data_IF_140143694696
#
_entry.id   IF_140143694696
#
_cell.length_a   1.000
_cell.length_b   1.000
_cell.length_c   1.000
_cell.angle_alpha   90.00
_cell.angle_beta   90.00
_cell.angle_gamma   90.00
#
_symmetry.space_group_name_H-M   'P 1'
#
loop_
_entity.id
_entity.type
_entity.pdbx_description
1 polymer ?
#
# COMPACT_ATOMS: atom_id res chain seq x y z
N UNK A 1 -24.70 -69.46 -19.18
CA UNK A 1 -23.25 -69.75 -18.86
C UNK A 1 -22.10 -69.76 -19.95
N UNK A 2 -22.16 -69.30 -20.74
CA UNK A 2 -21.28 -68.93 -21.90
C UNK A 2 -20.70 -67.57 -22.05
N UNK A 3 -20.51 -66.57 -21.08
CA UNK A 3 -20.16 -65.13 -22.23
C UNK A 3 -18.67 -65.30 -20.98
N UNK A 4 -17.82 -65.73 -20.53
CA UNK A 4 -16.74 -65.50 -19.65
C UNK A 4 -15.53 -66.37 -20.45
N UNK A 5 -15.09 -66.76 -21.13
CA UNK A 5 -14.26 -67.01 -21.79
C UNK A 5 -13.72 -66.45 -23.15
N UNK A 6 -14.31 -65.48 -23.51
CA UNK A 6 -13.98 -64.79 -25.00
C UNK A 6 -12.96 -63.49 -24.16
N UNK A 7 -11.26 -64.40 -24.07
CA UNK A 7 -10.36 -63.25 -24.00
C UNK A 7 -10.73 -62.24 -24.74
N UNK A 8 -10.69 -60.62 -24.04
CA UNK A 8 -10.44 -59.77 -24.97
C UNK A 8 -8.63 -59.63 -26.25
N UNK A 9 -9.28 -59.90 -27.29
CA UNK A 9 -8.20 -59.93 -28.58
C UNK A 9 -8.29 -58.43 -28.18
N UNK A 10 -6.91 -57.74 -28.44
CA UNK A 10 -6.85 -56.38 -29.03
C UNK A 10 -5.54 -57.05 -29.86
N UNK A 11 -5.75 -55.93 -31.25
CA UNK A 11 -4.84 -56.32 -32.20
C UNK A 11 -3.33 -55.67 -31.77
N UNK A 12 -2.51 -56.38 -32.20
CA UNK A 12 -1.03 -55.95 -31.49
C UNK A 12 -0.36 -54.54 -31.57
N UNK A 13 -0.91 -53.71 -32.74
CA UNK A 13 -0.57 -52.19 -32.31
C UNK A 13 -1.40 -51.22 -31.12
N UNK A 14 -3.12 -51.82 -31.12
CA UNK A 14 -3.32 -51.43 -29.50
C UNK A 14 -2.98 -52.18 -28.25
N UNK A 15 -2.47 -52.82 -27.85
CA UNK A 15 -1.72 -53.70 -26.84
C UNK A 15 -0.20 -52.85 -26.79
N UNK A 16 0.52 -52.79 -27.92
CA UNK A 16 1.74 -51.85 -27.86
C UNK A 16 1.44 -50.03 -27.42
N UNK A 17 0.53 -49.63 -27.81
CA UNK A 17 0.00 -48.51 -27.63
C UNK A 17 -0.79 -48.26 -26.32
N UNK A 18 -1.33 -49.30 -25.90
CA UNK A 18 -2.03 -49.18 -24.46
C UNK A 18 -0.60 -49.55 -23.05
N UNK A 19 0.46 -50.21 -23.55
CA UNK A 19 1.39 -50.37 -23.09
C UNK A 19 2.61 -49.12 -22.95
N UNK A 20 2.66 -48.22 -23.89
CA UNK A 20 3.24 -47.05 -24.02
C UNK A 20 2.61 -46.04 -23.13
N UNK A 21 1.51 -46.02 -23.44
CA UNK A 21 0.38 -44.97 -22.53
C UNK A 21 -0.07 -44.84 -21.13
N UNK A 22 0.51 -46.55 -20.59
CA UNK A 22 0.55 -46.98 -19.53
C UNK A 22 2.07 -46.52 -18.47
N UNK A 23 2.58 -46.34 -19.45
CA UNK A 23 4.12 -46.19 -19.02
C UNK A 23 4.48 -44.91 -18.76
N UNK A 24 3.89 -43.87 -19.89
CA UNK A 24 3.94 -42.64 -19.92
C UNK A 24 2.42 -41.72 -19.15
N UNK A 25 1.90 -42.60 -18.78
CA UNK A 25 1.10 -41.73 -17.73
C UNK A 25 0.96 -41.58 -16.00
N UNK A 26 2.42 -41.83 -15.53
CA UNK A 26 2.67 -41.39 -14.48
C UNK A 26 3.24 -40.39 -14.34
N UNK A 27 4.30 -40.34 -15.98
CA UNK A 27 5.19 -38.92 -15.87
C UNK A 27 3.99 -37.40 -15.68
N UNK A 28 2.96 -37.77 -16.97
CA UNK A 28 2.00 -36.46 -17.18
C UNK A 28 1.23 -36.26 -16.20
N UNK A 29 1.17 -37.48 -14.80
CA UNK A 29 0.32 -37.28 -13.50
C UNK A 29 1.49 -36.20 -12.71
N UNK A 30 2.58 -37.12 -12.53
CA UNK A 30 3.72 -35.94 -11.72
C UNK A 30 3.73 -34.42 -12.57
N UNK A 31 3.61 -34.25 -13.72
CA UNK A 31 3.94 -32.94 -14.22
C UNK A 31 2.35 -32.08 -13.78
N UNK A 32 1.58 -33.06 -14.03
CA UNK A 32 0.12 -32.26 -13.87
C UNK A 32 0.32 -31.76 -12.05
N UNK A 33 0.60 -32.33 -11.19
CA UNK A 33 0.07 -32.31 -10.20
C UNK A 33 1.65 -31.18 -9.49
N UNK A 34 2.63 -31.40 -9.83
CA UNK A 34 3.62 -30.20 -10.08
C UNK A 34 3.47 -28.95 -10.64
N UNK A 35 2.64 -28.93 -11.73
CA UNK A 35 1.87 -27.64 -11.84
C UNK A 35 1.21 -27.19 -10.56
N UNK A 36 0.44 -27.32 -10.40
CA UNK A 36 -0.63 -27.69 -9.23
C UNK A 36 -0.30 -26.99 -8.40
N UNK A 37 1.10 -27.85 -7.46
CA UNK A 37 1.57 -27.48 -6.02
C UNK A 37 2.40 -26.01 -6.71
N UNK A 38 2.87 -25.77 -7.59
CA UNK A 38 3.95 -25.10 -7.91
C UNK A 38 2.44 -23.46 -8.11
N UNK A 39 1.61 -23.69 -8.39
CA UNK A 39 0.58 -22.89 -8.54
C UNK A 39 -0.20 -22.03 -6.92
N UNK A 40 -0.40 -23.18 -6.03
CA UNK A 40 -0.08 -23.00 -4.42
C UNK A 40 0.48 -22.24 -4.28
N UNK A 41 1.89 -22.95 -3.95
CA UNK A 41 2.83 -22.23 -3.18
C UNK A 41 3.07 -20.97 -3.66
N UNK A 42 2.96 -20.47 -5.27
CA UNK A 42 3.11 -19.56 -5.57
C UNK A 42 1.92 -18.06 -4.64
N UNK A 43 0.80 -19.08 -4.54
CA UNK A 43 -0.20 -18.37 -4.10
C UNK A 43 -0.34 -17.99 -2.82
N UNK A 44 -0.21 -18.62 -2.01
CA UNK A 44 0.02 -18.90 -0.74
C UNK A 44 1.74 -17.91 -0.18
N UNK A 45 2.65 -17.87 -1.11
CA UNK A 45 4.03 -16.76 -1.08
C UNK A 45 3.24 -15.37 -1.01
N UNK A 46 2.37 -15.35 -1.94
CA UNK A 46 2.22 -13.80 -2.86
C UNK A 46 0.89 -13.63 -1.12
N UNK A 47 -0.01 -14.06 -0.47
CA UNK A 47 -0.78 -14.37 0.66
C UNK A 47 0.05 -14.52 2.05
N UNK A 48 1.31 -14.72 1.95
CA UNK A 48 1.78 -14.68 3.50
C UNK A 48 3.26 -13.05 3.29
N UNK A 49 3.62 -12.73 1.64
CA UNK A 49 4.06 -11.02 1.63
C UNK A 49 2.96 -10.44 1.92
N UNK A 50 1.76 -10.67 1.52
CA UNK A 50 0.49 -9.34 1.72
C UNK A 50 -0.12 -9.87 3.54
N UNK A 51 0.64 -10.48 3.92
CA UNK A 51 -0.16 -10.63 5.55
C UNK A 51 1.34 -9.90 6.34
N UNK A 52 2.38 -10.16 6.26
CA UNK A 52 3.76 -9.58 6.77
C UNK A 52 3.78 -7.76 5.98
N UNK A 53 3.09 -7.40 5.09
CA UNK A 53 2.99 -6.40 4.63
C UNK A 53 2.05 -5.57 5.66
N UNK A 54 0.92 -6.17 6.08
CA UNK A 54 -0.26 -5.76 6.48
C UNK A 54 0.12 -5.97 8.37
N UNK A 55 0.76 -6.55 8.28
CA UNK A 55 1.64 -6.87 9.80
C UNK A 55 2.15 -5.91 10.45
N UNK A 56 3.02 -5.33 9.51
CA UNK A 56 3.86 -4.47 9.37
C UNK A 56 3.34 -2.28 9.70
N UNK A 57 2.27 -2.23 9.29
CA UNK A 57 1.44 -1.21 8.65
C UNK A 57 0.55 -1.24 10.15
N UNK A 58 0.76 0.46 11.17
CA UNK A 58 0.56 0.27 12.00
C UNK A 58 -0.75 0.76 12.29
N UNK A 59 -1.18 1.44 13.31
CA UNK A 59 -2.29 1.93 13.45
C UNK A 59 -3.13 3.36 13.39
N UNK A 60 -1.49 3.92 13.57
CA UNK A 60 -1.85 5.51 13.61
C UNK A 60 -1.70 6.57 12.26
N UNK A 61 -2.71 7.51 12.05
CA UNK A 61 -2.30 8.53 11.22
C UNK A 61 -1.29 9.40 11.33
N UNK A 62 -0.15 9.40 10.24
CA UNK A 62 0.59 10.25 10.08
C UNK A 62 0.39 11.71 9.86
N UNK A 63 1.04 12.47 10.12
CA UNK A 63 0.64 13.74 9.65
C UNK A 63 2.23 14.80 9.27
N UNK A 64 3.02 14.69 8.13
CA UNK A 64 4.13 15.10 7.43
C UNK A 64 3.74 16.73 7.16
N UNK A 65 4.67 17.56 7.67
CA UNK A 65 4.26 19.04 7.06
C UNK A 65 5.39 19.43 7.92
N UNK A 66 5.54 20.79 7.04
CA UNK A 66 6.30 22.85 7.35
C UNK A 66 6.06 22.89 8.47
N UNK A 67 6.64 24.20 8.06
CA UNK A 67 6.68 25.44 9.45
C UNK A 67 4.82 26.06 9.61
N UNK A 68 4.01 25.91 8.38
CA UNK A 68 2.74 25.78 8.30
C UNK A 68 1.92 25.51 9.07
N UNK A 69 0.80 26.49 9.77
CA UNK A 69 0.15 25.72 10.70
C UNK A 69 -1.22 24.71 10.18
N UNK A 70 -1.44 24.92 9.14
CA UNK A 70 -2.87 24.02 8.23
C UNK A 70 -2.78 22.74 8.71
N UNK A 71 -1.72 21.98 9.08
CA UNK A 71 -1.68 20.63 9.89
C UNK A 71 -2.39 20.29 10.81
N UNK A 72 -2.61 21.33 12.15
CA UNK A 72 -3.67 21.67 13.04
C UNK A 72 -4.53 21.14 12.83
N UNK A 73 -5.54 21.96 11.89
CA UNK A 73 -6.91 21.90 11.21
C UNK A 73 -6.92 20.61 10.75
N UNK A 74 -5.85 19.58 10.18
CA UNK A 74 -6.09 18.56 9.75
C UNK A 74 -6.35 17.26 11.01
N UNK A 75 -5.39 18.03 11.89
CA UNK A 75 -4.99 17.01 13.19
C UNK A 75 -6.35 16.62 13.65
N UNK A 76 -7.46 18.13 14.23
CA UNK A 76 -7.97 18.13 15.16
C UNK A 76 -9.32 17.55 14.07
N UNK A 77 -9.50 17.68 12.73
CA UNK A 77 -10.55 16.90 11.55
C UNK A 77 -10.18 15.46 11.96
N UNK A 78 -8.90 14.70 12.07
CA UNK A 78 -8.61 13.17 11.65
C UNK A 78 -8.64 12.90 13.71
N UNK A 79 -8.60 13.49 14.68
CA UNK A 79 -8.62 13.05 15.75
C UNK A 79 -10.17 13.42 16.50
N UNK A 80 -11.21 14.61 16.48
CA UNK A 80 -12.25 14.75 16.92
C UNK A 80 -12.96 14.13 15.88
N UNK A 81 -13.23 14.21 14.53
CA UNK A 81 -14.32 13.94 13.61
C UNK A 81 -14.31 12.63 12.90
N UNK A 82 -12.95 12.19 12.70
CA UNK A 82 -12.99 10.93 12.34
C UNK A 82 -12.62 9.33 13.86
N UNK A 83 -12.15 10.34 14.80
CA UNK A 83 -11.75 9.73 15.97
C UNK A 83 -10.98 8.49 15.48
N UNK A 84 -9.68 8.65 14.68
CA UNK A 84 -8.36 7.78 14.72
C UNK A 84 -6.97 8.64 15.26
N UNK A 85 -6.44 7.55 15.78
CA UNK A 85 -5.19 7.60 16.48
C UNK A 85 -4.20 8.61 15.31
N UNK A 86 -3.70 9.39 15.48
CA UNK A 86 -2.97 10.36 14.96
C UNK A 86 -1.06 10.83 15.34
N UNK A 87 -0.36 10.89 15.24
CA UNK A 87 0.72 11.28 15.23
C UNK A 87 1.81 12.32 14.42
N UNK A 88 2.62 12.99 14.65
CA UNK A 88 3.51 13.92 13.95
C UNK A 88 4.91 14.12 14.57
N UNK A 89 5.64 14.68 13.89
CA UNK A 89 7.12 14.04 13.98
C UNK A 89 7.39 15.20 15.62
N UNK A 90 7.27 16.40 16.20
CA UNK A 90 6.74 16.61 16.99
C UNK A 90 5.89 16.67 18.76
N UNK A 91 5.18 15.50 17.87
CA UNK A 91 4.40 15.26 19.11
C UNK A 91 5.04 14.68 20.84
N UNK A 92 5.65 14.21 20.52
CA UNK A 92 6.54 13.79 21.21
C UNK A 92 8.19 13.93 21.32
N UNK A 93 8.19 15.26 23.02
CA UNK A 93 9.32 15.48 23.15
C UNK A 93 10.56 14.49 22.94
N UNK A 94 11.10 14.51 22.19
CA UNK A 94 12.76 13.38 22.16
C UNK A 94 13.84 13.99 22.68
N UNK A 95 14.15 14.76 23.31
CA UNK A 95 15.08 15.27 23.92
C UNK A 95 16.26 14.03 24.13
N UNK A 96 17.59 13.73 23.43
CA UNK A 96 17.93 13.20 23.24
C UNK A 96 17.94 12.32 22.19
N UNK A 97 17.12 11.96 21.60
CA UNK A 97 17.00 10.72 20.73
C UNK A 97 17.23 11.25 19.55
N UNK A 98 18.06 10.54 18.89
CA UNK A 98 18.23 10.89 17.08
C UNK A 98 16.56 11.62 16.43
N UNK A 99 16.51 12.14 15.55
CA UNK A 99 15.67 12.21 14.49
C UNK A 99 14.96 11.36 13.59
N UNK A 100 16.25 10.23 13.25
CA UNK A 100 16.29 9.29 12.76
C UNK A 100 15.70 8.36 13.09
N UNK A 101 15.62 8.03 14.31
CA UNK A 101 14.95 6.95 15.30
C UNK A 101 13.69 7.39 15.19
N UNK A 102 13.10 8.48 15.66
CA UNK A 102 11.71 9.13 15.81
C UNK A 102 11.15 8.66 14.77
N UNK A 103 11.45 8.87 13.49
CA UNK A 103 11.24 9.19 11.97
C UNK A 103 11.04 7.39 11.56
N UNK A 104 11.71 6.67 12.00
CA UNK A 104 11.40 5.13 12.03
C UNK A 104 10.25 4.76 12.64
N UNK A 105 10.32 5.06 14.06
CA UNK A 105 9.24 4.77 15.11
C UNK A 105 7.81 5.10 14.15
N UNK A 106 7.82 6.36 13.65
CA UNK A 106 6.79 6.89 13.09
C UNK A 106 6.32 6.33 11.53
N UNK A 107 7.14 5.54 10.91
CA UNK A 107 7.02 5.16 10.05
C UNK A 107 6.71 3.45 10.34
N UNK A 108 6.90 2.62 10.98
CA UNK A 108 6.35 1.59 12.18
C UNK A 108 4.97 1.38 12.12
N UNK A 109 4.77 2.51 13.13
CA UNK A 109 3.04 2.85 13.69
C UNK A 109 2.34 3.42 12.38
N UNK A 110 2.72 3.78 11.70
CA UNK A 110 1.76 4.41 10.29
C UNK A 110 1.14 3.38 9.63
N UNK A 111 -0.70 3.89 9.78
CA UNK A 111 -1.68 3.23 9.13
C UNK A 111 -1.50 3.61 7.64
N UNK A 112 -1.40 4.98 7.57
CA UNK A 112 -1.51 6.20 6.57
C UNK A 112 -0.91 7.53 6.87
N UNK A 113 -0.18 8.02 6.03
CA UNK A 113 0.19 9.00 6.14
C UNK A 113 -0.46 10.32 5.18
N UNK A 114 -0.48 11.55 5.84
CA UNK A 114 -1.10 12.57 4.86
C UNK A 114 0.24 13.70 4.92
N UNK A 115 0.67 14.04 4.01
CA UNK A 115 2.33 15.04 3.62
C UNK A 115 1.69 16.62 3.39
N UNK A 116 1.36 17.44 4.43
CA UNK A 116 0.99 18.91 3.97
C UNK A 116 1.84 19.39 3.15
N UNK A 117 2.24 19.80 2.28
CA UNK A 117 2.83 20.64 1.23
C UNK A 117 2.63 21.85 1.19
N UNK A 118 2.93 23.06 1.53
CA UNK A 118 2.60 24.41 1.87
C UNK A 118 3.66 25.27 1.46
N UNK A 119 3.34 26.13 0.55
CA UNK A 119 4.62 27.23 0.06
C UNK A 119 5.53 28.02 0.82
N UNK A 120 6.55 27.51 1.05
CA UNK A 120 7.24 28.10 2.44
C UNK A 120 8.80 28.71 2.33
N UNK A 121 9.26 27.76 0.95
CA UNK A 121 10.58 28.08 0.57
C UNK A 121 10.65 28.55 -1.03
N UNK A 122 11.23 29.55 -1.01
CA UNK A 122 11.35 30.67 -2.87
C UNK A 122 12.71 29.68 -3.11
N UNK A 123 12.20 29.13 -4.11
CA UNK A 123 13.72 28.92 -5.30
C UNK A 123 14.59 29.77 -5.88
N UNK A 124 15.55 29.87 -6.52
CA UNK A 124 16.00 30.71 -7.01
C UNK A 124 15.74 31.46 -8.21
N UNK A 125 14.25 30.96 -8.84
CA UNK A 125 13.34 31.23 -10.31
C UNK A 125 12.37 31.78 -9.65
N UNK A 126 12.11 32.26 -8.29
CA UNK A 126 11.37 32.92 -7.66
C UNK A 126 9.51 32.06 -7.63
N UNK A 127 9.99 30.85 -7.38
CA UNK A 127 8.71 29.53 -7.64
C UNK A 127 8.72 29.47 -6.15
N UNK A 128 7.54 29.32 -5.47
CA UNK A 128 7.24 28.96 -3.85
C UNK A 128 7.07 27.00 -3.69
N UNK A 129 7.84 26.75 -3.22
CA UNK A 129 7.90 25.44 -2.78
C UNK A 129 7.64 25.19 -2.06
N UNK A 130 7.54 23.44 -1.26
CA UNK A 130 7.39 22.89 0.17
C UNK A 130 8.94 23.12 0.64
N UNK A 131 9.10 22.58 1.69
CA UNK A 131 10.31 22.80 2.78
C UNK A 131 10.82 21.48 2.27
N UNK A 132 11.70 21.17 1.98
CA UNK A 132 13.03 19.69 1.78
C UNK A 132 12.52 18.17 2.71
N UNK A 133 12.37 19.00 4.22
CA UNK A 133 12.10 17.46 4.58
C UNK A 133 10.61 17.13 4.94
N UNK A 134 10.04 17.53 4.57
CA UNK A 134 8.94 17.30 3.87
C UNK A 134 8.51 16.52 2.50
N UNK A 135 9.30 16.87 1.76
CA UNK A 135 9.21 16.50 0.59
C UNK A 135 10.65 15.23 0.33
N UNK A 136 11.52 14.88 1.52
CA UNK A 136 11.81 13.57 2.40
C UNK A 136 11.24 12.82 2.88
N UNK A 137 9.96 13.09 3.94
CA UNK A 137 9.60 12.26 3.98
C UNK A 137 8.23 12.33 3.43
N UNK A 138 7.66 12.66 2.44
CA UNK A 138 6.84 11.87 1.16
C UNK A 138 7.59 10.87 0.59
N UNK A 139 8.66 10.92 0.65
CA UNK A 139 9.73 9.33 -0.20
C UNK A 139 9.00 8.42 0.93
N UNK A 140 9.84 8.85 1.96
CA UNK A 140 9.83 7.87 2.98
C UNK A 140 8.94 6.83 3.62
N UNK A 141 7.63 7.89 3.47
CA UNK A 141 6.32 7.20 3.46
C UNK A 141 5.78 6.19 2.46
N UNK A 142 5.55 6.95 1.22
CA UNK A 142 5.77 6.33 -0.10
C UNK A 142 6.38 4.71 -0.37
N UNK A 143 7.54 5.00 0.14
CA UNK A 143 8.64 3.57 0.29
C UNK A 143 7.80 2.94 1.47
N UNK A 144 7.30 3.19 2.33
CA UNK A 144 6.95 2.16 3.57
C UNK A 144 6.00 1.67 3.34
N UNK A 145 4.45 2.90 3.02
CA UNK A 145 2.83 2.89 2.81
C UNK A 145 2.62 2.15 1.49
N UNK A 146 3.50 2.58 0.32
CA UNK A 146 3.41 2.73 -0.61
C UNK A 146 2.06 4.07 -1.64
N UNK A 147 2.30 4.23 -2.22
CA UNK A 147 1.55 5.55 -3.02
C UNK A 147 -0.43 5.80 -2.33
N UNK A 148 -0.95 4.77 -2.66
CA UNK A 148 -2.01 4.91 -2.17
C UNK A 148 -2.56 4.71 -0.15
N UNK A 149 -1.31 4.82 0.62
CA UNK A 149 -1.83 5.34 1.91
C UNK A 149 -0.26 6.32 2.20
N UNK A 150 0.45 6.91 1.39
CA UNK A 150 1.39 8.04 1.67
C UNK A 150 0.87 9.31 0.31
N UNK A 151 -0.54 9.66 1.62
CA UNK A 151 -0.89 11.15 0.58
C UNK A 151 0.05 12.41 0.44
N UNK A 152 -0.12 12.86 -0.69
CA UNK A 152 0.07 13.89 -0.81
C UNK A 152 -1.08 15.24 -1.29
N UNK A 153 -0.35 15.95 0.02
CA UNK A 153 -1.73 17.56 0.18
C UNK A 153 -0.98 18.33 -0.19
N UNK A 154 -1.33 19.07 -1.39
CA UNK A 154 -0.40 20.34 -1.90
C UNK A 154 -1.48 21.43 -1.86
N UNK A 155 -0.69 22.56 -1.07
CA UNK A 155 -1.78 23.53 -1.09
C UNK A 155 -1.23 24.72 -2.71
N UNK A 156 -2.44 25.61 -2.76
CA UNK A 156 -2.75 25.83 -4.07
C UNK A 156 -1.33 26.96 -4.18
N UNK A 157 -0.51 27.24 -5.21
CA UNK A 157 0.51 28.26 -5.29
C UNK A 157 2.04 27.52 -5.05
N UNK A 158 2.14 26.26 -4.03
CA UNK A 158 3.42 25.27 -4.09
C UNK A 158 3.76 24.63 -5.43
N UNK A 159 5.02 25.09 -5.69
CA UNK A 159 5.60 23.80 -7.02
C UNK A 159 5.61 22.32 -6.69
N UNK A 160 5.27 21.42 -7.66
CA UNK A 160 4.81 20.29 -7.47
C UNK A 160 6.77 20.12 -7.94
N UNK A 161 7.15 19.03 -7.15
CA UNK A 161 8.24 18.41 -7.36
C UNK A 161 8.18 17.16 -8.23
N UNK A 162 9.26 17.01 -9.02
CA UNK A 162 9.00 15.85 -10.19
C UNK A 162 8.88 14.45 -9.56
N UNK A 163 9.17 13.85 -8.49
CA UNK A 163 8.74 12.05 -8.04
C UNK A 163 7.08 12.54 -7.40
N UNK A 164 6.08 13.32 -7.46
CA UNK A 164 5.04 13.68 -7.63
C UNK A 164 4.29 13.78 -8.55
N UNK A 165 4.94 14.45 -9.83
CA UNK A 165 4.13 14.89 -10.68
C UNK A 165 3.09 13.59 -11.55
N UNK A 166 2.26 13.47 -11.94
CA UNK A 166 1.41 12.63 -12.17
C UNK A 166 0.86 11.44 -11.39
N UNK A 167 1.23 11.58 -9.87
CA UNK A 167 0.12 11.32 -8.73
C UNK A 167 -1.03 11.76 -8.59
N UNK A 168 -1.69 10.94 -7.92
CA UNK A 168 -3.01 11.67 -7.68
C UNK A 168 -2.81 12.31 -6.11
N UNK A 169 -3.27 13.54 -5.84
CA UNK A 169 -2.47 14.20 -4.59
C UNK A 169 -4.18 15.04 -4.03
N UNK A 170 -4.32 15.56 -3.04
CA UNK A 170 -5.62 16.28 -2.51
C UNK A 170 -5.18 17.55 -2.65
N UNK A 171 -5.44 17.98 -3.42
CA UNK A 171 -5.12 19.63 -3.46
C UNK A 171 -6.19 20.57 -2.63
N UNK A 172 -5.58 21.74 -1.95
CA UNK A 172 -6.41 22.82 -0.81
C UNK A 172 -6.22 23.62 -1.23
N UNK A 173 -6.86 25.48 -1.41
CA UNK A 173 -6.42 26.64 -1.61
C UNK A 173 -5.64 26.76 -0.54
N UNK A 174 -5.03 27.94 -1.05
CA UNK A 174 -3.74 28.58 0.19
C UNK A 174 -5.03 28.91 1.62
N UNK A 175 -3.68 28.52 2.01
CA UNK A 175 -4.13 28.93 3.88
C UNK A 175 -5.58 28.15 4.40
N UNK A 176 -6.00 27.43 3.74
CA UNK A 176 -7.29 26.67 4.36
C UNK A 176 -7.73 25.45 3.81
N UNK A 177 -6.72 24.22 4.32
CA UNK A 177 -6.45 23.07 4.44
C UNK A 177 -8.27 22.03 4.67
N UNK A 178 -9.31 22.68 5.07
CA UNK A 178 -10.31 22.39 5.43
C UNK A 178 -11.30 22.08 4.44
N UNK A 179 -11.10 22.92 2.90
CA UNK A 179 -11.38 22.69 1.97
C UNK A 179 -11.46 21.45 1.47
N UNK A 180 -10.18 20.60 1.77
CA UNK A 180 -9.90 18.90 1.55
C UNK A 180 -10.29 18.25 2.38
N UNK A 181 -11.03 18.13 3.23
CA UNK A 181 -11.45 17.70 4.41
C UNK A 181 -12.41 16.27 3.97
N UNK A 182 -13.32 16.56 2.95
CA UNK A 182 -14.25 15.65 2.16
C UNK A 182 -13.03 14.72 1.49
N UNK A 183 -12.36 14.82 0.80
CA UNK A 183 -11.58 14.38 -0.05
C UNK A 183 -10.38 13.02 1.27
N UNK A 184 -10.37 13.86 2.02
CA UNK A 184 -9.68 12.95 2.90
C UNK A 184 -10.55 11.87 3.71
N UNK A 185 -11.60 12.16 3.63
CA UNK A 185 -12.63 11.69 4.45
C UNK A 185 -12.48 10.10 3.52
N UNK A 186 -12.68 10.48 1.93
CA UNK A 186 -13.01 9.27 1.01
C UNK A 186 -11.53 8.50 0.74
N UNK A 187 -10.29 9.04 1.11
CA UNK A 187 -9.39 8.43 1.65
C UNK A 187 -9.35 7.62 1.84
N UNK A 188 -10.07 7.78 3.73
CA UNK A 188 -9.78 7.20 4.96
C UNK A 188 -11.21 5.58 4.67
N UNK A 189 -11.93 6.11 3.86
CA UNK A 189 -12.91 4.61 4.00
C UNK A 189 -12.49 4.13 2.50
N UNK A 190 -11.80 5.24 1.61
CA UNK A 190 -10.91 3.55 0.23
C UNK A 190 -10.04 2.80 1.33
N UNK A 191 -9.32 3.10 2.52
CA UNK A 191 -8.66 2.31 3.05
C UNK A 191 -8.71 1.80 3.98
N UNK A 192 -10.41 1.64 4.25
CA UNK A 192 -10.89 1.37 5.54
C UNK A 192 -10.91 1.31 6.90
N UNK A 193 -10.15 2.32 6.97
CA UNK A 193 -9.78 3.22 8.52
C UNK A 193 -11.09 3.68 9.06
N UNK A 194 -12.10 4.16 8.39
CA UNK A 194 -13.14 4.38 8.29
C UNK A 194 -14.60 3.80 8.00
N UNK A 195 -15.68 3.96 8.55
CA UNK A 195 -16.82 3.32 7.89
C UNK A 195 -17.56 3.98 6.79
N UNK A 196 -17.44 3.87 5.56
CA UNK A 196 -18.06 4.40 4.01
C UNK A 196 -19.96 4.93 5.18
N UNK A 197 -20.47 5.73 5.36
CA UNK A 197 -21.84 6.04 5.49
C UNK A 197 -22.63 5.30 4.91
N UNK A 198 -23.50 4.85 5.44
CA UNK A 198 -24.58 3.59 4.62
C UNK A 198 -25.18 4.27 3.81
N UNK A 199 -25.77 3.94 2.83
CA UNK A 199 -25.83 4.35 1.34
C UNK A 199 -27.79 3.93 1.15
#
# INVERSE_FOLDING_TARGET
MIALSQGYWAPPHVSVLADVKSMSAPKAACEALAAVVRRAFSHLERTEKRRAKAAGIGTNVCIGHGRSKEWKDLKDFIHDRMRLPWDEFNRVPVAGVPNTVRLATMLDSAAIAFLVLTAEDETADGKMQARMNVVHEVGLFQGRLGFTRAIVMLEEGCEEFSNIEGLGQIRFPKNNIRAAFHDVQLVLEREGLVEAPDA
#
